data_IF_656848112922
#
_entry.id   IF_656848112922
#
_cell.length_a   1.000
_cell.length_b   1.000
_cell.length_c   1.000
_cell.angle_alpha   90.00
_cell.angle_beta   90.00
_cell.angle_gamma   90.00
#
_symmetry.space_group_name_H-M   'P 1'
#
loop_
_entity.id
_entity.type
_entity.pdbx_description
1 polymer ?
#
# COMPACT_ATOMS: atom_id res chain seq x y z
N UNK A 1 -8.19 -1.95 -25.45
CA UNK A 1 -8.94 -0.88 -23.97
C UNK A 1 -8.48 -0.09 -23.75
N UNK A 2 -8.61 1.59 -23.52
CA UNK A 2 -8.47 2.91 -23.20
C UNK A 2 -7.98 2.89 -21.67
N UNK A 3 -7.10 3.57 -20.85
CA UNK A 3 -7.17 3.53 -19.24
C UNK A 3 -8.23 4.24 -18.67
N UNK A 4 -9.11 4.79 -19.49
CA UNK A 4 -10.36 5.33 -19.18
C UNK A 4 -11.40 4.48 -18.67
N UNK A 5 -11.26 3.39 -19.88
CA UNK A 5 -12.49 2.48 -20.35
C UNK A 5 -12.30 1.04 -19.11
N UNK A 6 -10.86 0.54 -18.82
CA UNK A 6 -10.48 -0.04 -17.49
C UNK A 6 -11.02 0.58 -16.17
N UNK A 7 -10.42 2.03 -15.66
CA UNK A 7 -10.74 2.44 -14.51
C UNK A 7 -12.52 2.20 -14.39
N UNK A 8 -13.38 2.53 -15.64
CA UNK A 8 -14.87 2.48 -15.13
C UNK A 8 -15.55 1.13 -15.19
N UNK A 9 -14.46 -0.02 -15.50
CA UNK A 9 -14.46 -1.05 -15.19
C UNK A 9 -14.33 -1.90 -14.05
N UNK A 10 -13.27 -1.23 -13.82
CA UNK A 10 -13.29 -1.46 -11.88
C UNK A 10 -14.05 -0.63 -11.17
N UNK A 11 -14.33 0.44 -11.01
CA UNK A 11 -15.31 1.59 -9.73
C UNK A 11 -16.82 0.16 -10.26
N UNK A 12 -16.84 0.05 -11.46
CA UNK A 12 -18.21 -0.50 -12.01
C UNK A 12 -18.37 -1.58 -11.19
N UNK A 13 -16.85 -2.72 -10.96
CA UNK A 13 -17.27 -3.83 -10.52
C UNK A 13 -17.16 -3.89 -8.72
N UNK A 14 -16.02 -2.63 -8.28
CA UNK A 14 -16.30 -2.51 -7.01
C UNK A 14 -17.47 -2.16 -6.07
N UNK A 15 -18.42 -1.62 -7.02
CA UNK A 15 -19.53 -0.96 -6.87
C UNK A 15 -20.90 -2.25 -6.78
N UNK A 16 -20.64 -2.81 -7.70
CA UNK A 16 -21.29 -4.31 -7.30
C UNK A 16 -21.19 -4.74 -6.69
N UNK A 17 -19.62 -5.40 -6.26
CA UNK A 17 -19.47 -6.11 -5.26
C UNK A 17 -19.32 -5.49 -3.91
N UNK A 18 -19.26 -4.30 -3.39
CA UNK A 18 -19.97 -4.21 -2.25
C UNK A 18 -21.45 -4.04 -2.18
N UNK A 19 -22.18 -3.52 -2.91
CA UNK A 19 -23.88 -4.13 -2.97
C UNK A 19 -23.84 -5.72 -2.58
N UNK A 20 -23.39 -6.56 -3.41
CA UNK A 20 -23.30 -8.21 -3.21
C UNK A 20 -22.98 -8.31 -1.84
N UNK A 21 -22.23 -7.96 -1.66
CA UNK A 21 -21.86 -8.19 0.28
C UNK A 21 -22.78 -7.62 1.11
N UNK A 22 -23.73 -6.27 0.79
CA UNK A 22 -24.35 -5.84 1.97
C UNK A 22 -25.62 -6.41 1.56
N UNK A 23 -26.03 -7.48 0.44
CA UNK A 23 -26.83 -8.16 0.01
C UNK A 23 -27.14 -9.26 0.40
N UNK A 24 -25.92 -9.99 0.25
CA UNK A 24 -25.67 -11.71 0.19
C UNK A 24 -25.48 -12.28 1.61
N UNK A 25 -26.56 -13.20 2.17
CA UNK A 25 -26.15 -13.29 3.23
C UNK A 25 -24.96 -14.44 3.41
N UNK A 26 -24.71 -15.40 2.99
CA UNK A 26 -23.85 -16.05 2.68
C UNK A 26 -22.40 -15.49 3.09
N UNK A 27 -21.98 -14.56 2.06
CA UNK A 27 -20.51 -13.14 2.31
C UNK A 27 -20.84 -12.89 3.71
N UNK A 28 -21.91 -12.23 4.14
CA UNK A 28 -21.83 -11.63 5.29
C UNK A 28 -21.92 -12.79 6.73
N UNK A 29 -22.63 -14.14 6.43
CA UNK A 29 -22.20 -15.29 6.87
C UNK A 29 -19.99 -15.46 7.14
N UNK A 30 -19.55 -15.80 6.04
CA UNK A 30 -18.49 -15.36 6.11
C UNK A 30 -17.72 -14.60 6.53
N UNK A 31 -17.69 -13.19 6.53
CA UNK A 31 -17.71 -11.79 7.73
C UNK A 31 -17.21 -11.72 8.21
N UNK A 32 -18.68 -12.35 8.92
CA UNK A 32 -19.12 -12.34 10.45
C UNK A 32 -18.73 -13.21 11.01
N UNK A 33 -17.93 -14.86 10.74
CA UNK A 33 -16.96 -15.47 11.26
C UNK A 33 -15.70 -15.29 11.43
N UNK A 34 -15.23 -14.28 10.35
CA UNK A 34 -13.75 -13.77 9.87
C UNK A 34 -13.61 -12.81 10.87
N UNK A 35 -14.46 -12.09 11.51
CA UNK A 35 -14.71 -11.02 12.41
C UNK A 35 -14.69 -11.14 14.19
N UNK A 36 -15.15 -12.44 14.03
CA UNK A 36 -15.22 -13.62 15.57
C UNK A 36 -14.04 -12.99 15.44
N UNK A 37 -12.67 -14.07 14.60
CA UNK A 37 -11.15 -14.25 14.89
C UNK A 37 -10.69 -13.09 15.07
N UNK A 38 -11.09 -11.87 14.05
CA UNK A 38 -9.89 -10.56 14.38
C UNK A 38 -10.24 -10.03 16.20
N UNK A 39 -11.71 -9.97 16.01
CA UNK A 39 -12.67 -9.73 17.90
C UNK A 39 -11.40 -10.50 18.86
N UNK A 40 -11.20 -12.18 19.03
CA UNK A 40 -10.35 -12.86 19.42
C UNK A 40 -8.88 -12.92 20.01
N UNK A 41 -9.00 -12.27 18.81
CA UNK A 41 -7.05 -12.30 18.67
C UNK A 41 -6.54 -10.95 18.55
N UNK A 42 -6.99 -9.70 18.35
CA UNK A 42 -6.95 -8.50 18.02
C UNK A 42 -7.41 -7.79 19.33
N UNK A 43 -8.58 -7.49 19.02
CA UNK A 43 -9.34 -6.63 20.12
C UNK A 43 -9.63 -6.37 21.18
N UNK A 44 -9.92 -8.45 21.80
CA UNK A 44 -9.98 -8.05 23.07
C UNK A 44 -8.39 -8.49 23.89
N UNK A 45 -7.82 -8.60 23.31
CA UNK A 45 -6.20 -7.97 24.32
C UNK A 45 -5.87 -6.88 24.49
N UNK A 46 -6.58 -6.49 23.20
CA UNK A 46 -6.05 -4.75 23.67
C UNK A 46 -7.21 -4.30 25.11
N UNK A 47 -8.83 -4.38 24.37
CA UNK A 47 -9.48 -4.43 25.56
C UNK A 47 -8.93 -4.77 27.02
N UNK A 48 -8.88 -5.77 27.24
CA UNK A 48 -8.10 -6.11 28.32
C UNK A 48 -7.29 -5.39 29.39
N UNK A 49 -5.99 -5.12 28.16
CA UNK A 49 -4.78 -4.09 28.56
C UNK A 49 -5.36 -2.52 28.71
N UNK A 50 -6.05 -2.22 28.06
CA UNK A 50 -6.92 -0.82 28.12
C UNK A 50 -7.97 -1.04 29.71
N UNK A 51 -8.82 -1.92 29.94
CA UNK A 51 -9.24 -1.96 31.12
C UNK A 51 -8.66 -1.96 32.44
N UNK A 52 -6.62 -2.64 32.78
CA UNK A 52 -6.23 -2.40 33.49
C UNK A 52 -5.35 -1.23 34.06
N UNK A 53 -5.47 -0.36 32.87
CA UNK A 53 -4.47 0.84 32.88
C UNK A 53 -5.25 2.11 33.08
N UNK A 54 -4.44 3.50 33.73
CA UNK A 54 -5.54 4.51 34.25
C UNK A 54 -4.74 5.72 33.35
N UNK A 55 -4.09 5.53 32.28
CA UNK A 55 -3.61 6.18 31.04
C UNK A 55 -3.07 5.64 29.96
N UNK A 56 -2.88 6.43 28.86
CA UNK A 56 -2.70 5.71 27.45
C UNK A 56 -1.17 5.21 27.68
N UNK A 57 -0.29 6.04 28.38
CA UNK A 57 1.09 5.69 28.13
C UNK A 57 1.40 4.36 28.91
N UNK A 58 0.74 3.93 29.96
CA UNK A 58 0.84 2.61 30.45
C UNK A 58 1.21 1.55 29.56
N UNK A 59 0.33 1.30 28.36
CA UNK A 59 0.07 0.38 27.13
C UNK A 59 1.58 -0.19 27.10
N UNK A 60 1.27 -1.33 26.53
CA UNK A 60 2.85 -1.86 26.17
C UNK A 60 2.78 -1.28 24.69
N UNK A 61 4.35 -1.25 23.95
CA UNK A 61 4.40 -0.23 22.97
C UNK A 61 3.54 -0.57 21.49
N UNK A 62 3.43 -1.81 21.93
CA UNK A 62 2.56 -2.52 20.22
C UNK A 62 1.27 -2.19 20.51
N UNK A 63 0.81 -2.45 21.58
CA UNK A 63 -0.70 -1.68 21.70
C UNK A 63 -0.86 -0.46 21.78
N UNK A 64 0.29 0.39 22.45
CA UNK A 64 0.03 1.87 22.28
C UNK A 64 -0.12 2.00 20.86
N UNK A 65 0.95 1.22 19.70
CA UNK A 65 0.76 1.32 18.37
C UNK A 65 -0.74 0.82 17.39
N UNK A 66 -0.70 -0.10 17.52
CA UNK A 66 -2.15 -0.58 17.71
C UNK A 66 -3.33 0.60 17.83
N UNK A 67 -3.55 1.09 19.17
CA UNK A 67 -4.77 2.12 19.38
C UNK A 67 -4.77 3.27 18.95
N UNK A 68 -3.50 4.11 18.64
CA UNK A 68 -2.86 5.34 17.76
C UNK A 68 -3.16 5.31 16.39
N UNK A 69 -2.98 3.89 15.72
CA UNK A 69 -3.29 3.75 14.38
C UNK A 69 -4.43 3.64 14.19
N UNK A 70 -5.39 3.19 15.33
CA UNK A 70 -6.82 2.86 15.13
C UNK A 70 -7.42 4.43 15.22
N UNK A 71 -6.77 4.98 16.16
CA UNK A 71 -7.72 6.38 16.29
C UNK A 71 -7.33 7.27 15.17
N UNK A 72 -6.18 6.86 14.60
CA UNK A 72 -5.77 8.00 12.99
C UNK A 72 -6.47 7.48 12.14
N UNK A 73 -7.35 6.18 12.11
CA UNK A 73 -7.64 6.09 10.67
C UNK A 73 -8.95 6.58 10.87
N UNK A 74 -9.65 6.55 11.91
CA UNK A 74 -11.21 5.99 12.73
C UNK A 74 -11.06 7.52 12.99
N UNK A 75 -10.46 8.50 12.94
CA UNK A 75 -10.93 10.03 13.73
C UNK A 75 -10.99 10.68 12.45
N UNK A 76 -11.54 11.98 12.41
CA UNK A 76 -11.18 12.87 11.08
C UNK A 76 -9.93 13.13 10.12
N UNK A 77 -9.10 12.89 11.18
CA UNK A 77 -8.02 13.31 10.76
C UNK A 77 -6.90 13.02 9.42
N UNK A 78 -7.12 11.39 9.20
CA UNK A 78 -6.50 11.00 8.03
C UNK A 78 -7.96 10.94 6.98
N UNK A 79 -8.68 11.03 7.69
CA UNK A 79 -9.68 11.66 6.37
C UNK A 79 -10.06 10.02 5.26
N UNK A 80 -9.90 9.14 6.18
CA UNK A 80 -9.71 7.73 5.44
C UNK A 80 -11.47 6.90 5.26
N UNK A 81 -12.18 6.34 3.75
CA UNK A 81 -12.97 5.82 3.63
C UNK A 81 -13.45 4.48 4.86
N UNK A 82 -14.36 4.95 5.18
CA UNK A 82 -15.06 3.73 6.41
C UNK A 82 -14.56 4.38 7.56
N UNK A 83 -14.08 5.25 8.15
CA UNK A 83 -13.60 6.02 9.19
C UNK A 83 -15.14 5.69 10.37
N UNK A 84 -14.84 5.52 11.10
CA UNK A 84 -16.20 4.98 12.09
C UNK A 84 -16.50 5.89 12.96
N UNK A 85 -15.25 6.77 13.44
CA UNK A 85 -15.94 8.32 14.23
C UNK A 85 -14.96 9.60 13.92
N UNK A 86 -15.05 9.56 12.30
CA UNK A 86 -15.20 11.00 11.80
C UNK A 86 -15.73 12.32 12.25
N UNK A 87 -16.85 11.71 12.78
CA UNK A 87 -18.00 12.74 12.90
C UNK A 87 -18.10 13.23 14.60
N UNK A 88 -17.11 12.43 15.36
CA UNK A 88 -16.85 12.52 16.52
C UNK A 88 -15.61 13.06 16.92
N UNK A 89 -14.53 12.57 16.76
CA UNK A 89 -13.47 13.06 16.80
C UNK A 89 -12.31 13.95 15.23
N UNK A 90 -11.94 15.07 15.85
CA UNK A 90 -11.29 15.53 14.64
C UNK A 90 -10.13 15.25 14.90
N UNK A 91 -9.30 14.47 15.85
CA UNK A 91 -7.53 14.13 15.97
C UNK A 91 -7.60 12.87 16.28
N UNK A 92 -6.90 12.00 16.07
CA UNK A 92 -6.33 10.36 16.69
C UNK A 92 -5.80 10.64 18.41
N UNK A 93 -5.47 12.11 18.56
CA UNK A 93 -5.12 12.58 19.57
C UNK A 93 -6.33 13.07 20.95
N UNK A 94 -7.05 13.48 20.36
CA UNK A 94 -8.60 13.16 20.82
C UNK A 94 -8.94 12.07 21.50
N UNK A 95 -8.81 10.98 20.82
CA UNK A 95 -9.08 9.88 21.55
C UNK A 95 -8.00 9.16 22.39
N UNK A 96 -7.12 9.38 21.82
CA UNK A 96 -5.86 8.72 22.91
C UNK A 96 -5.83 9.39 23.84
N UNK A 97 -5.57 10.88 24.17
CA UNK A 97 -5.82 11.29 25.69
C UNK A 97 -6.32 11.18 26.64
N UNK A 98 -7.41 9.77 25.89
CA UNK A 98 -9.01 9.86 27.37
C UNK A 98 -8.89 7.84 27.63
N UNK A 99 -8.46 7.32 28.61
CA UNK A 99 -9.02 5.55 28.34
C UNK A 99 -10.51 5.75 27.96
N UNK A 100 -11.63 6.46 28.65
CA UNK A 100 -13.01 6.59 28.06
C UNK A 100 -13.20 6.65 26.62
N UNK A 101 -12.17 7.69 25.75
CA UNK A 101 -12.19 7.77 24.46
C UNK A 101 -11.82 6.41 23.72
N UNK A 102 -10.74 6.00 24.21
CA UNK A 102 -10.23 4.90 23.63
C UNK A 102 -11.54 3.46 24.11
N UNK A 103 -11.84 3.67 25.18
CA UNK A 103 -13.32 2.75 25.35
C UNK A 103 -14.75 2.76 24.44
N UNK A 104 -15.02 3.57 24.19
CA UNK A 104 -15.59 4.43 23.30
C UNK A 104 -15.15 3.71 21.45
N UNK A 105 -13.91 4.35 21.22
CA UNK A 105 -13.45 3.64 20.20
C UNK A 105 -13.31 2.28 20.02
N UNK A 106 -12.94 0.95 21.13
CA UNK A 106 -13.22 -0.09 21.03
C UNK A 106 -14.19 -0.66 20.66
N UNK A 107 -15.26 0.00 22.10
CA UNK A 107 -16.97 -0.32 21.44
C UNK A 107 -17.05 -0.12 20.56
N UNK A 108 -17.02 0.97 19.84
CA UNK A 108 -17.81 1.19 18.48
C UNK A 108 -17.10 -0.14 17.15
N UNK A 109 -15.53 -0.51 17.35
CA UNK A 109 -15.03 -1.25 16.62
C UNK A 109 -16.04 -2.64 17.07
N UNK A 110 -16.21 -3.19 18.31
CA UNK A 110 -17.03 -4.30 18.46
C UNK A 110 -18.26 -4.24 18.06
N UNK A 111 -19.29 -3.35 18.14
CA UNK A 111 -20.40 -3.49 17.83
C UNK A 111 -20.58 -3.43 16.56
N UNK A 112 -19.73 -3.14 15.59
CA UNK A 112 -19.81 -2.80 13.84
C UNK A 112 -19.25 -4.59 13.82
N UNK A 113 -18.15 -5.18 14.52
CA UNK A 113 -18.11 -6.50 13.87
C UNK A 113 -19.07 -7.74 14.47
N UNK A 114 -19.90 -7.64 15.33
CA UNK A 114 -21.11 -8.16 15.96
C UNK A 114 -22.39 -7.95 15.06
N UNK A 115 -22.34 -6.35 14.28
CA UNK A 115 -23.45 -5.97 13.68
C UNK A 115 -23.62 -6.67 12.38
N UNK A 116 -22.23 -7.96 11.98
CA UNK A 116 -22.39 -8.14 10.40
C UNK A 116 -23.77 -8.64 10.03
N UNK A 117 -24.19 -9.60 10.21
CA UNK A 117 -25.48 -10.26 10.11
C UNK A 117 -26.31 -9.14 9.37
N UNK A 118 -26.48 -8.04 10.36
CA UNK A 118 -27.34 -7.09 10.33
C UNK A 118 -27.14 -5.58 9.29
N UNK A 119 -26.26 -5.63 8.88
CA UNK A 119 -25.69 -4.78 7.47
C UNK A 119 -26.80 -5.11 6.89
N UNK A 120 -27.55 -3.60 6.15
CA UNK A 120 -28.31 -3.34 5.16
C UNK A 120 -28.06 -2.30 3.84
N UNK A 121 -26.44 -1.72 4.17
CA UNK A 121 -25.97 -0.73 3.33
C UNK A 121 -24.38 -1.07 2.58
N UNK A 122 -24.12 -0.13 1.63
CA UNK A 122 -23.11 -0.31 1.68
C UNK A 122 -22.27 0.56 2.13
N UNK A 123 -22.43 1.60 2.89
CA UNK A 123 -21.82 2.19 4.14
C UNK A 123 -21.76 1.21 5.33
N UNK A 124 -22.67 0.56 5.53
CA UNK A 124 -22.46 -0.55 6.77
C UNK A 124 -21.04 -1.51 6.42
N UNK A 125 -20.97 -2.16 5.54
CA UNK A 125 -20.27 -2.90 4.90
C UNK A 125 -19.25 -2.77 4.48
N UNK A 126 -18.87 -1.13 4.41
CA UNK A 126 -17.06 -0.30 4.23
C UNK A 126 -16.64 -0.31 5.48
N UNK A 127 -17.47 0.06 6.53
CA UNK A 127 -16.99 -0.05 8.13
C UNK A 127 -16.59 -1.04 8.48
N UNK A 128 -17.21 -1.96 7.94
CA UNK A 128 -17.11 -3.27 8.63
C UNK A 128 -15.07 -4.14 7.99
N UNK A 129 -15.84 -3.89 6.69
CA UNK A 129 -14.11 -4.64 5.63
C UNK A 129 -12.79 -3.67 6.07
N UNK A 130 -13.09 -2.13 6.59
CA UNK A 130 -12.42 -1.30 7.23
C UNK A 130 -11.55 -1.95 8.20
N UNK A 131 -12.89 -2.00 9.36
CA UNK A 131 -12.01 -2.92 10.47
C UNK A 131 -11.37 -3.81 10.31
N UNK A 132 -11.68 -4.84 9.38
CA UNK A 132 -10.77 -5.71 9.45
C UNK A 132 -9.93 -5.61 8.52
N UNK A 133 -9.19 -4.56 7.63
CA UNK A 133 -7.74 -4.83 7.04
C UNK A 133 -7.14 -3.74 8.34
N UNK A 134 -7.69 -2.89 9.11
CA UNK A 134 -7.30 -2.21 10.28
C UNK A 134 -6.71 -3.07 11.42
N UNK A 135 -7.54 -4.00 12.06
CA UNK A 135 -7.33 -5.07 12.83
C UNK A 135 -6.01 -6.33 12.50
N UNK A 136 -6.40 -6.23 10.78
CA UNK A 136 -5.42 -7.03 9.87
C UNK A 136 -3.89 -6.60 10.36
N UNK A 137 -4.00 -4.97 9.90
CA UNK A 137 -2.71 -4.06 10.33
C UNK A 137 -2.07 -4.08 11.59
N UNK A 138 -2.97 -3.96 12.47
CA UNK A 138 -2.77 -3.93 13.86
C UNK A 138 -1.76 -4.95 14.15
N UNK A 139 -2.34 -6.52 13.96
CA UNK A 139 -1.43 -7.97 14.20
C UNK A 139 -0.71 -7.81 13.74
N UNK A 140 -0.18 -7.69 12.58
CA UNK A 140 0.66 -8.14 11.24
C UNK A 140 1.89 -7.47 11.56
N UNK A 141 1.63 -5.85 11.97
CA UNK A 141 2.75 -4.35 12.20
C UNK A 141 3.30 -4.16 13.38
N UNK A 142 2.23 -4.79 14.23
CA UNK A 142 2.58 -4.16 16.28
C UNK A 142 2.95 -5.12 16.72
N UNK A 143 2.05 -6.38 16.54
CA UNK A 143 2.57 -7.23 17.37
C UNK A 143 3.83 -8.06 17.48
N UNK A 144 4.04 -8.23 18.53
CA UNK A 144 5.84 -8.71 18.45
C UNK A 144 6.00 -10.43 18.21
N UNK A 145 6.89 -10.94 17.84
CA UNK A 145 7.35 -12.35 17.50
C UNK A 145 6.13 -13.45 18.23
N UNK A 146 6.85 -13.16 19.33
CA UNK A 146 6.22 -14.04 20.78
C UNK A 146 5.01 -14.04 20.55
N UNK A 147 3.97 -13.48 20.20
CA UNK A 147 2.52 -13.52 20.00
C UNK A 147 1.96 -13.94 18.72
N UNK A 148 2.98 -14.50 17.60
CA UNK A 148 2.17 -14.66 16.52
C UNK A 148 2.61 -16.69 16.40
N UNK A 149 2.33 -16.80 15.79
CA UNK A 149 2.10 -18.52 15.41
C UNK A 149 3.64 -18.95 14.64
N UNK A 150 4.67 -20.26 14.70
CA UNK A 150 5.63 -20.13 14.29
C UNK A 150 6.34 -20.14 12.79
N UNK A 151 4.83 -20.16 11.84
CA UNK A 151 4.81 -19.75 10.92
C UNK A 151 4.57 -18.16 10.14
N UNK A 152 4.49 -17.64 11.11
CA UNK A 152 4.10 -15.80 10.53
C UNK A 152 5.22 -15.36 9.92
N UNK A 153 6.31 -15.42 9.99
CA UNK A 153 7.83 -14.90 9.36
C UNK A 153 7.47 -15.55 7.75
N UNK A 154 6.99 -16.37 7.98
CA UNK A 154 7.07 -17.11 6.61
C UNK A 154 6.05 -16.85 5.62
N UNK A 155 4.57 -16.81 6.29
CA UNK A 155 3.59 -16.43 5.63
C UNK A 155 3.29 -14.83 5.00
N UNK A 156 3.87 -13.97 5.90
CA UNK A 156 4.78 -12.64 6.04
C UNK A 156 5.12 -12.29 5.04
N UNK A 157 6.41 -13.21 5.08
CA UNK A 157 7.29 -12.91 3.61
C UNK A 157 6.89 -13.36 2.63
N UNK A 158 5.95 -14.54 2.12
CA UNK A 158 5.59 -15.12 1.07
C UNK A 158 3.89 -14.08 0.46
N UNK A 159 3.65 -13.85 1.07
CA UNK A 159 2.15 -12.56 0.70
C UNK A 159 2.36 -11.42 0.55
N UNK A 160 3.60 -10.73 1.37
CA UNK A 160 3.48 -9.22 1.65
C UNK A 160 4.32 -8.82 0.89
N UNK A 161 4.04 -7.40 0.07
CA UNK A 161 5.19 -7.20 -1.45
C UNK A 161 6.38 -6.60 -0.58
N UNK A 162 7.35 -7.31 -1.46
CA UNK A 162 8.75 -7.13 -1.18
C UNK A 162 8.63 -5.62 -1.30
N UNK A 163 9.97 -5.27 -0.91
CA UNK A 163 10.82 -3.89 -1.25
C UNK A 163 10.86 -3.56 -2.72
N UNK A 164 11.25 -3.84 -3.39
CA UNK A 164 11.31 -3.81 -4.67
C UNK A 164 10.02 -3.90 -5.06
N UNK A 165 9.17 -4.44 -4.44
CA UNK A 165 7.54 -4.40 -5.45
C UNK A 165 6.93 -3.00 -4.49
N UNK A 166 7.40 -2.52 -3.42
CA UNK A 166 7.24 -0.98 -2.99
C UNK A 166 7.51 0.22 -4.01
N UNK A 167 9.06 -0.01 -4.16
CA UNK A 167 9.94 0.97 -4.63
C UNK A 167 9.66 1.32 -6.34
N UNK A 168 8.83 0.21 -6.59
CA UNK A 168 8.24 0.57 -8.47
C UNK A 168 7.53 2.03 -8.61
N UNK A 169 6.47 2.53 -7.08
CA UNK A 169 6.20 3.24 -7.16
C UNK A 169 6.42 4.56 -6.55
N UNK A 170 6.41 5.78 -7.13
CA UNK A 170 6.56 7.18 -7.15
C UNK A 170 5.36 7.93 -6.53
N UNK A 171 5.45 8.38 -5.31
CA UNK A 171 4.59 9.58 -4.76
C UNK A 171 4.34 10.36 -5.64
N UNK A 172 3.21 10.89 -5.56
CA UNK A 172 3.00 12.56 -6.51
C UNK A 172 3.51 13.71 -5.87
N UNK A 173 4.14 13.57 -4.15
CA UNK A 173 4.83 14.64 -3.76
C UNK A 173 6.34 14.00 -3.96
N UNK A 174 6.77 13.07 -4.30
CA UNK A 174 8.22 12.80 -5.35
C UNK A 174 8.18 13.29 -6.51
N UNK A 175 7.35 13.63 -7.07
CA UNK A 175 7.05 14.27 -8.57
C UNK A 175 6.99 15.64 -8.37
N UNK A 176 6.98 16.32 -7.45
CA UNK A 176 6.74 17.85 -6.88
C UNK A 176 5.52 18.01 -6.78
N UNK A 177 4.47 17.31 -6.73
CA UNK A 177 3.25 17.93 -6.80
C UNK A 177 2.69 17.85 -5.21
N UNK A 178 1.83 18.51 -5.07
CA UNK A 178 0.94 18.68 -3.97
C UNK A 178 0.36 17.80 -3.19
N UNK A 179 0.29 17.06 -2.23
CA UNK A 179 -0.53 16.20 -1.95
C UNK A 179 -2.32 16.60 -1.85
N UNK A 180 -2.84 15.53 -2.54
CA UNK A 180 -4.39 15.42 -3.17
C UNK A 180 -5.25 14.35 -2.23
N UNK A 181 -6.32 15.14 -2.66
CA UNK A 181 -7.44 14.52 -1.91
C UNK A 181 -8.78 14.01 -2.69
N UNK A 182 -8.85 12.76 -3.04
CA UNK A 182 -9.80 12.32 -3.37
C UNK A 182 -11.28 12.83 -3.18
N UNK A 183 -11.85 13.15 -3.89
CA UNK A 183 -13.63 13.87 -4.03
C UNK A 183 -14.33 13.46 -4.61
N UNK A 184 -14.17 11.93 -5.34
CA UNK A 184 -15.21 11.41 -6.01
C UNK A 184 -14.74 9.71 -5.77
N UNK A 185 -15.47 8.54 -5.26
CA UNK A 185 -15.60 7.24 -5.11
C UNK A 185 -14.84 6.79 -6.64
N UNK A 186 -14.09 5.59 -6.32
CA UNK A 186 -13.07 5.05 -7.37
C UNK A 186 -11.54 5.03 -7.56
N UNK A 187 -11.11 4.82 -8.47
CA UNK A 187 -10.06 5.09 -9.32
C UNK A 187 -9.98 6.52 -9.42
N UNK A 188 -10.38 7.42 -9.32
CA UNK A 188 -10.51 8.96 -9.99
C UNK A 188 -9.32 9.53 -10.70
N UNK A 189 -9.09 10.07 -11.34
CA UNK A 189 -8.19 10.95 -11.77
C UNK A 189 -7.68 12.08 -12.15
N UNK A 190 -9.32 12.61 -12.82
CA UNK A 190 -8.73 13.88 -13.07
C UNK A 190 -9.07 14.99 -12.21
N UNK A 191 -8.21 16.06 -12.47
CA UNK A 191 -8.37 17.05 -11.51
C UNK A 191 -9.62 17.68 -11.33
N UNK A 192 -10.33 18.62 -10.44
CA UNK A 192 -11.19 19.36 -10.14
C UNK A 192 -12.32 18.65 -10.05
N UNK A 193 -12.49 17.18 -10.39
CA UNK A 193 -13.62 16.10 -10.75
C UNK A 193 -13.05 15.27 -9.89
N UNK A 194 -12.15 14.50 -9.42
CA UNK A 194 -11.38 13.57 -8.85
C UNK A 194 -11.21 13.79 -7.51
N UNK A 195 -10.53 14.45 -8.04
CA UNK A 195 -8.42 14.75 -6.69
C UNK A 195 -8.98 16.47 -7.02
N UNK A 196 -8.44 16.94 -5.34
CA UNK A 196 -8.27 18.29 -5.42
C UNK A 196 -7.17 18.48 -4.43
N UNK A 197 -6.47 19.44 -4.39
CA UNK A 197 -5.09 19.68 -3.57
C UNK A 197 -5.53 20.15 -2.13
N UNK A 198 -4.71 19.63 -1.54
CA UNK A 198 -5.41 19.34 0.00
C UNK A 198 -5.68 20.81 0.77
N UNK A 199 -5.10 21.77 0.44
CA UNK A 199 -4.81 23.22 0.94
C UNK A 199 -5.76 23.83 -0.03
N UNK A 200 -6.87 23.73 -0.63
CA UNK A 200 -7.51 24.90 -1.80
C UNK A 200 -8.83 25.02 -0.35
N UNK A 201 -9.00 24.91 0.31
CA UNK A 201 -9.76 25.75 1.33
C UNK A 201 -11.41 25.03 1.04
N UNK A 202 -11.72 24.29 0.31
CA UNK A 202 -12.84 23.80 0.45
C UNK A 202 -12.90 22.24 0.34
N UNK A 203 -13.97 21.89 0.77
CA UNK A 203 -14.10 20.85 1.70
C UNK A 203 -13.83 19.49 2.74
N UNK A 204 -15.16 19.87 3.00
CA UNK A 204 -15.35 18.91 4.54
C UNK A 204 -15.16 17.32 4.10
N UNK A 205 -15.89 17.01 2.66
CA UNK A 205 -15.93 15.77 2.64
C UNK A 205 -14.42 15.11 1.77
N UNK A 206 -13.30 15.90 1.23
CA UNK A 206 -12.37 14.99 0.69
C UNK A 206 -11.58 14.15 1.32
N UNK A 207 -10.87 13.07 1.16
CA UNK A 207 -10.55 11.79 1.80
C UNK A 207 -8.90 12.08 1.22
N UNK A 208 -8.31 11.14 2.05
CA UNK A 208 -6.34 10.71 1.07
C UNK A 208 -6.80 10.23 -0.23
N UNK A 209 -6.20 10.64 -0.98
CA UNK A 209 -6.42 10.01 -2.51
C UNK A 209 -5.26 8.54 -2.36
N UNK A 210 -5.84 7.69 -2.32
CA UNK A 210 -4.91 5.97 -2.36
C UNK A 210 -3.86 6.11 -3.70
N UNK A 211 -3.86 4.44 -3.61
CA UNK A 211 -2.47 4.26 -4.50
C UNK A 211 -2.77 4.32 -5.97
N UNK A 212 -4.26 3.62 -6.02
CA UNK A 212 -4.27 3.82 -7.39
C UNK A 212 -4.81 4.93 -8.29
N UNK A 213 -4.93 5.94 -7.83
CA UNK A 213 -4.56 7.38 -7.77
C UNK A 213 -3.73 7.71 -8.87
N UNK A 214 -2.35 7.08 -8.11
CA UNK A 214 -0.69 7.64 -8.94
C UNK A 214 -0.89 6.49 -10.02
N UNK A 215 -0.22 7.07 -11.14
CA UNK A 215 -0.03 6.76 -12.31
C UNK A 215 1.21 6.29 -12.08
N UNK A 216 1.18 5.02 -11.84
CA UNK A 216 2.78 3.91 -11.67
C UNK A 216 3.90 4.74 -12.94
N UNK A 217 5.06 5.25 -12.49
CA UNK A 217 5.99 5.66 -13.52
C UNK A 217 6.45 4.29 -14.05
N UNK A 218 6.95 3.83 -15.23
CA UNK A 218 8.19 3.10 -15.11
C UNK A 218 9.23 3.18 -14.88
N UNK A 219 10.18 1.84 -14.31
CA UNK A 219 11.39 2.18 -13.83
C UNK A 219 12.19 3.19 -14.70
N UNK A 220 12.33 3.14 -15.97
CA UNK A 220 12.64 4.04 -16.65
C UNK A 220 12.58 5.78 -16.09
N UNK A 221 11.89 5.93 -15.86
CA UNK A 221 11.12 7.35 -15.39
C UNK A 221 11.23 7.81 -13.91
N UNK A 222 11.87 6.38 -12.93
CA UNK A 222 12.43 6.43 -11.74
C UNK A 222 13.59 6.48 -11.56
N UNK A 223 14.72 6.05 -12.58
CA UNK A 223 15.75 6.00 -12.70
C UNK A 223 16.47 7.79 -13.69
N UNK A 224 15.29 7.85 -13.86
CA UNK A 224 15.31 9.13 -14.35
C UNK A 224 15.13 10.14 -13.57
N UNK A 225 14.52 10.32 -12.59
CA UNK A 225 14.18 11.31 -11.43
C UNK A 225 14.82 10.81 -10.30
N UNK A 226 15.73 9.79 -9.84
CA UNK A 226 16.43 10.06 -9.00
C UNK A 226 17.85 10.19 -8.99
N UNK A 227 18.30 10.05 -10.87
CA UNK A 227 19.57 10.64 -11.33
C UNK A 227 19.46 12.36 -11.31
N UNK A 228 18.05 13.10 -11.62
CA UNK A 228 18.03 14.67 -11.94
C UNK A 228 18.01 15.12 -10.16
N UNK A 229 17.77 14.50 -9.38
CA UNK A 229 17.35 14.85 -8.00
C UNK A 229 18.83 14.91 -7.27
N UNK A 230 19.50 13.81 -7.82
CA UNK A 230 20.72 13.35 -6.58
C UNK A 230 21.58 14.76 -8.10
N UNK A 231 21.79 14.69 -9.26
CA UNK A 231 22.59 15.72 -9.56
C UNK A 231 22.29 17.52 -9.24
N UNK A 232 20.99 17.65 -9.19
CA UNK A 232 20.17 19.00 -8.50
C UNK A 232 20.85 18.93 -6.85
N UNK A 233 21.04 18.28 -6.21
CA UNK A 233 21.10 17.83 -4.62
C UNK A 233 22.99 17.78 -4.70
N UNK A 234 23.46 17.63 -5.89
CA UNK A 234 25.11 17.51 -5.77
C UNK A 234 25.63 19.07 -6.45
N UNK A 235 25.10 19.37 -7.51
CA UNK A 235 24.95 20.88 -7.56
C UNK A 235 24.50 21.70 -6.47
N UNK A 236 23.66 21.51 -6.06
CA UNK A 236 23.31 22.78 -4.88
C UNK A 236 24.76 22.57 -3.72
N UNK A 237 24.78 21.50 -3.43
CA UNK A 237 25.88 21.30 -2.54
C UNK A 237 27.35 21.85 -2.90
N UNK A 238 27.88 21.39 -3.72
CA UNK A 238 28.97 21.41 -4.33
C UNK A 238 29.34 23.65 -4.42
N UNK A 239 27.78 24.06 -4.94
CA UNK A 239 27.92 25.71 -4.55
C UNK A 239 28.18 26.00 -3.65
N UNK A 240 27.15 25.26 -2.73
CA UNK A 240 27.59 25.62 -1.45
C UNK A 240 28.79 25.77 -0.22
N UNK A 241 29.64 24.44 -0.91
CA UNK A 241 30.96 23.79 -0.50
C UNK A 241 32.03 24.80 -0.61
N UNK A 242 31.90 25.38 -2.38
CA UNK A 242 32.76 26.41 -3.04
C UNK A 242 32.45 27.74 -2.62
N UNK A 243 31.19 28.10 -1.82
CA UNK A 243 31.07 29.52 -0.94
C UNK A 243 31.39 29.24 -0.14
N UNK A 244 31.17 28.28 1.16
CA UNK A 244 32.09 28.01 1.93
C UNK A 244 34.33 28.58 2.10
N UNK A 245 34.22 28.01 0.96
CA UNK A 245 36.00 27.62 0.81
C UNK A 245 36.49 29.28 0.25
N UNK A 246 35.82 30.24 -0.40
CA UNK A 246 35.69 31.26 -0.69
C UNK A 246 35.69 32.66 0.35
N UNK A 247 34.53 31.87 1.63
CA UNK A 247 34.27 32.99 2.70
C UNK A 247 35.78 32.56 3.89
N UNK A 248 35.86 31.37 3.67
CA UNK A 248 37.18 30.72 4.85
C UNK A 248 38.59 31.62 3.68
N UNK A 249 38.42 31.84 2.66
CA UNK A 249 39.62 32.00 2.15
C UNK A 249 39.92 33.55 2.46
N UNK A 250 38.81 34.35 2.40
CA UNK A 250 37.98 35.83 2.71
C UNK A 250 38.55 36.22 4.60
N UNK A 251 38.08 35.34 4.88
CA UNK A 251 38.47 35.26 6.39
C UNK A 251 39.62 34.88 6.86
N UNK A 252 40.50 34.29 6.26
CA UNK A 252 42.07 34.27 6.49
C UNK A 252 42.69 35.52 5.86
N UNK A 253 42.53 36.03 4.92
CA UNK A 253 42.58 37.25 4.42
C UNK A 253 42.88 38.12 5.13
N UNK A 254 41.69 38.58 5.73
CA UNK A 254 41.58 39.71 6.66
C UNK A 254 42.32 39.13 8.35
N UNK A 255 42.68 38.09 8.48
CA UNK A 255 43.48 38.20 9.92
C UNK A 255 44.79 37.84 9.60
N UNK A 256 45.31 38.65 8.33
CA UNK A 256 46.59 38.99 7.84
C UNK A 256 47.33 39.91 8.73
N UNK A 257 48.31 40.12 9.20
CA UNK A 257 49.30 40.80 9.91
C UNK A 257 49.57 42.66 8.93
N UNK A 258 49.77 41.76 7.73
CA UNK A 258 50.49 43.04 6.61
C UNK A 258 49.30 44.03 5.69
N UNK A 259 48.38 44.01 6.01
CA UNK A 259 47.14 45.27 5.97
C UNK A 259 46.41 45.94 7.20
N UNK A 260 46.05 46.93 7.31
CA UNK A 260 45.53 47.62 7.88
C UNK A 260 44.03 46.99 8.51
N UNK A 261 44.21 46.77 10.25
CA UNK A 261 43.52 45.48 10.83
C UNK A 261 42.37 45.62 10.15
N UNK A 262 41.58 44.91 9.65
CA UNK A 262 40.33 44.67 8.95
C UNK A 262 39.50 44.90 10.28
N UNK A 263 38.38 45.98 10.80
CA UNK A 263 37.59 46.10 11.91
C UNK A 263 37.13 44.79 11.91
N UNK A 264 37.22 44.64 13.68
CA UNK A 264 36.84 43.24 14.41
C UNK A 264 35.65 43.03 14.00
N UNK A 265 34.92 43.96 13.67
CA UNK A 265 33.38 43.51 13.08
C UNK A 265 33.31 43.15 12.09
N UNK A 266 33.91 43.15 10.82
CA UNK A 266 34.41 42.25 9.50
C UNK A 266 34.63 40.94 9.55
N UNK A 267 35.65 41.02 10.56
CA UNK A 267 36.23 39.72 10.71
C UNK A 267 35.03 39.10 11.36
N UNK A 268 34.42 39.36 12.27
CA UNK A 268 33.32 38.69 13.07
C UNK A 268 31.92 38.12 12.15
N UNK A 269 32.12 39.41 11.35
CA UNK A 269 31.15 39.13 10.32
C UNK A 269 31.20 37.80 9.01
N UNK A 270 32.53 37.59 9.35
CA UNK A 270 33.09 36.46 7.95
C UNK A 270 32.95 35.27 8.58
N UNK A 271 33.28 35.12 9.97
CA UNK A 271 33.06 34.10 10.82
C UNK A 271 31.82 33.40 11.14
N UNK A 272 30.67 34.33 11.18
CA UNK A 272 29.06 34.10 11.59
C UNK A 272 28.82 33.40 10.21
N UNK A 273 29.30 34.14 9.02
CA UNK A 273 28.65 33.95 7.43
C UNK A 273 29.69 32.08 7.50
N UNK A 274 31.17 31.96 7.82
CA UNK A 274 31.13 31.00 7.42
C UNK A 274 30.56 29.71 8.29
N UNK A 275 30.21 29.81 9.61
CA UNK A 275 29.25 29.51 10.47
C UNK A 275 27.61 28.55 9.84
N UNK A 276 27.33 29.71 8.87
CA UNK A 276 25.70 29.57 8.72
C UNK A 276 25.95 29.24 7.06
N UNK A 277 27.13 28.72 6.58
CA UNK A 277 27.42 28.08 5.25
C UNK A 277 27.87 26.49 6.02
N UNK A 278 28.60 26.38 6.71
CA UNK A 278 28.87 25.03 7.34
C UNK A 278 27.73 24.46 7.62
N UNK A 279 26.78 25.69 8.69
CA UNK A 279 25.61 24.48 8.87
C UNK A 279 24.53 24.39 7.15
N UNK A 280 24.30 24.98 6.89
CA UNK A 280 23.78 24.93 5.52
C UNK A 280 24.14 23.53 4.44
N UNK A 281 25.68 23.55 4.90
CA UNK A 281 26.13 22.60 4.03
C UNK A 281 25.75 20.91 4.61
N UNK A 282 25.90 21.06 5.81
CA UNK A 282 25.92 19.79 6.39
C UNK A 282 24.07 19.45 6.48
N UNK A 283 23.03 20.17 6.44
CA UNK A 283 22.34 20.23 6.26
C UNK A 283 21.68 20.00 4.75
N UNK A 284 22.22 20.19 3.74
CA UNK A 284 21.87 20.31 2.45
C UNK A 284 22.62 18.23 2.76
N UNK A 285 23.71 18.01 2.67
CA UNK A 285 23.90 16.83 2.77
C UNK A 285 23.08 15.33 3.68
N UNK A 286 22.87 15.78 4.92
CA UNK A 286 21.95 15.08 5.36
C UNK A 286 20.80 15.17 5.05
N UNK A 287 20.40 15.84 4.95
CA UNK A 287 18.35 15.83 4.19
C UNK A 287 18.21 15.94 3.07
N UNK A 288 19.25 16.27 1.68
CA UNK A 288 18.94 16.06 0.47
C UNK A 288 20.41 15.17 -0.29
N UNK A 289 21.75 15.11 0.12
CA UNK A 289 22.47 14.39 -0.92
C UNK A 289 22.43 13.10 -0.38
N UNK A 290 22.86 12.50 0.82
CA UNK A 290 22.66 11.69 1.45
C UNK A 290 21.65 10.45 1.41
N UNK A 291 20.59 11.08 1.43
CA UNK A 291 19.25 10.08 0.93
C UNK A 291 19.21 9.52 -0.67
N UNK A 292 19.68 10.39 -1.33
CA UNK A 292 19.60 10.12 -3.06
C UNK A 292 21.01 9.65 -3.43
N UNK A 293 22.01 9.50 -2.63
CA UNK A 293 23.84 8.92 -2.56
C UNK A 293 23.07 7.34 -2.93
N UNK A 294 22.49 7.04 -1.14
CA UNK A 294 21.83 5.67 -0.88
C UNK A 294 20.85 4.92 -2.21
N UNK A 295 20.30 6.18 -3.23
CA UNK A 295 19.35 5.18 -4.04
C UNK A 295 20.25 5.18 -5.17
N UNK A 296 21.03 6.16 -5.22
CA UNK A 296 21.88 5.62 -6.47
C UNK A 296 23.07 4.40 -6.11
N UNK A 297 23.52 4.37 -5.32
CA UNK A 297 24.12 3.43 -4.87
C UNK A 297 23.61 1.82 -4.68
N UNK A 298 22.73 1.67 -4.44
CA UNK A 298 21.32 0.96 -4.91
C UNK A 298 20.52 0.28 -6.03
N UNK A 299 20.87 1.29 -7.33
CA UNK A 299 20.67 1.03 -8.34
C UNK A 299 21.94 1.15 -9.72
N UNK A 300 23.27 0.63 -8.59
CA UNK A 300 24.22 0.73 -9.03
C UNK A 300 24.51 2.14 -10.61
N UNK A 301 23.40 2.95 -9.77
CA UNK A 301 23.86 4.13 -10.76
C UNK A 301 25.35 4.93 -10.27
N UNK A 302 26.61 4.71 -11.52
CA UNK A 302 27.51 5.86 -11.23
C UNK A 302 26.96 7.41 -10.41
N UNK A 303 27.88 7.80 -9.63
CA UNK A 303 27.83 9.45 -9.41
C UNK A 303 28.40 10.12 -10.44
N UNK A 304 29.20 9.94 -11.22
CA UNK A 304 29.69 10.62 -12.33
C UNK A 304 28.77 10.58 -13.44
N UNK A 305 28.50 11.95 -14.30
CA UNK A 305 27.34 11.84 -15.39
C UNK A 305 28.30 11.12 -16.33
N UNK A 306 28.99 11.19 -16.77
CA UNK A 306 29.99 10.69 -18.11
C UNK A 306 30.20 9.08 -17.74
N UNK A 307 30.17 8.51 -16.47
CA UNK A 307 30.44 7.01 -15.93
C UNK A 307 29.23 6.21 -16.16
N UNK A 308 28.19 7.13 -16.44
CA UNK A 308 26.15 6.06 -16.71
C UNK A 308 26.41 5.71 -18.19
N UNK A 309 26.04 4.64 -17.74
CA UNK A 309 25.19 4.07 -18.91
C UNK A 309 23.66 4.88 -19.52
N UNK A 310 23.06 4.42 -20.62
CA UNK A 310 21.84 4.54 -20.88
C UNK A 310 20.72 4.58 -19.88
N UNK A 311 19.93 5.67 -19.19
CA UNK A 311 19.11 5.16 -17.91
C UNK A 311 18.09 3.68 -18.53
N UNK A 312 17.92 3.49 -19.74
CA UNK A 312 16.88 2.36 -19.97
C UNK A 312 17.95 1.13 -19.52
N UNK A 313 18.93 0.72 -19.53
CA UNK A 313 19.56 -0.11 -19.15
C UNK A 313 19.68 -0.56 -17.69
N UNK A 314 19.96 0.52 -17.14
CA UNK A 314 19.90 0.47 -15.41
C UNK A 314 17.92 -0.02 -15.30
N UNK A 315 17.27 0.53 -15.96
CA UNK A 315 15.91 0.11 -15.64
C UNK A 315 15.67 -0.94 -16.04
N UNK A 316 16.08 -1.94 -16.80
CA UNK A 316 15.79 -2.96 -17.68
C UNK A 316 16.41 -3.66 -16.54
N UNK A 317 17.04 -4.00 -15.57
CA UNK A 317 18.05 -4.68 -15.14
C UNK A 317 16.90 -4.71 -13.79
N UNK A 318 16.02 -3.62 -12.95
CA UNK A 318 15.52 -3.64 -11.87
C UNK A 318 13.80 -3.65 -12.52
N UNK A 319 13.59 -3.52 -13.71
CA UNK A 319 12.25 -4.32 -14.03
C UNK A 319 11.49 -5.22 -13.47
N UNK A 320 10.68 -4.08 -12.65
CA UNK A 320 9.33 -4.91 -12.08
C UNK A 320 8.49 -6.10 -12.30
N UNK A 321 8.06 -6.89 -11.59
CA UNK A 321 6.96 -8.11 -12.00
C UNK A 321 5.77 -8.18 -12.91
N UNK A 322 5.65 -6.04 -12.55
CA UNK A 322 4.46 -5.59 -12.85
C UNK A 322 4.49 -4.89 -14.09
N UNK A 323 5.93 -4.55 -14.68
CA UNK A 323 6.82 -4.10 -15.66
C UNK A 323 6.87 -5.46 -16.70
N UNK A 324 7.36 -5.70 -16.37
CA UNK A 324 7.19 -7.51 -16.77
C UNK A 324 5.99 -8.03 -17.46
N UNK A 325 5.33 -8.27 -16.74
CA UNK A 325 3.85 -8.83 -16.76
C UNK A 325 3.23 -7.79 -17.80
N UNK A 326 2.89 -6.28 -18.27
CA UNK A 326 2.56 -5.45 -18.63
C UNK A 326 2.94 -5.52 -19.88
N UNK A 327 4.41 -6.03 -20.60
CA UNK A 327 4.98 -6.22 -21.36
C UNK A 327 4.45 -7.55 -22.00
N UNK A 328 4.13 -8.83 -21.17
CA UNK A 328 3.46 -10.28 -21.33
C UNK A 328 2.27 -10.03 -21.98
N UNK A 329 2.20 -9.46 -22.99
CA UNK A 329 0.57 -9.91 -23.98
C UNK A 329 1.19 -10.72 -25.03
N UNK A 330 1.54 -11.87 -25.04
CA UNK A 330 1.81 -12.67 -25.80
C UNK A 330 0.78 -12.56 -27.07
N UNK A 331 -0.50 -12.21 -27.01
CA UNK A 331 -1.39 -11.92 -28.48
C UNK A 331 -1.91 -10.49 -28.80
N UNK A 332 -1.28 -9.65 -28.50
CA UNK A 332 -1.44 -7.67 -28.68
C UNK A 332 -0.51 -7.20 -28.05
N UNK A 333 0.32 -7.12 -28.98
CA UNK A 333 1.87 -6.21 -28.78
C UNK A 333 1.21 -4.45 -28.82
N UNK A 334 -0.36 -4.73 -28.45
CA UNK A 334 -0.81 -2.71 -28.37
C UNK A 334 -1.39 -2.77 -27.74
N UNK A 335 -1.58 -3.81 -26.28
CA UNK A 335 -2.43 -3.44 -25.01
C UNK A 335 -1.46 -3.34 -24.11
N UNK A 336 -0.58 -2.74 -23.38
CA UNK A 336 0.38 -2.46 -22.45
C UNK A 336 -0.93 -2.45 -21.35
N UNK A 337 -0.84 -3.68 -20.39
CA UNK A 337 -1.80 -2.78 -19.06
C UNK A 337 -1.14 -2.27 -18.56
N UNK A 338 -2.13 -1.05 -17.78
CA UNK A 338 -1.53 -0.01 -17.16
C UNK A 338 -0.69 -0.01 -16.01
N UNK A 339 0.79 -0.08 -15.83
CA UNK A 339 1.77 0.06 -14.68
C UNK A 339 0.76 1.13 -13.21
N UNK A 340 0.14 0.01 -12.84
CA UNK A 340 -0.70 0.59 -11.74
C UNK A 340 -1.03 -0.21 -10.65
N UNK A 341 -0.41 -1.42 -11.02
CA UNK A 341 -0.54 -2.29 -9.95
C UNK A 341 0.89 -3.08 -9.19
N UNK A 342 1.12 -2.56 -8.06
CA UNK A 342 1.98 -3.44 -7.01
C UNK A 342 1.68 -3.69 -5.48
N UNK A 343 1.62 -5.26 -5.35
CA UNK A 343 1.11 -6.14 -3.98
C UNK A 343 0.86 -5.29 -3.23
N UNK A 344 -0.74 -5.09 -2.51
CA UNK A 344 -1.23 -4.48 -1.81
C UNK A 344 -0.44 -5.14 -0.18
N UNK A 345 -0.20 -4.63 0.44
CA UNK A 345 0.30 -4.83 1.90
C UNK A 345 -0.92 -4.70 2.59
N UNK A 346 -2.13 -3.74 2.22
CA UNK A 346 -2.90 -3.59 3.23
C UNK A 346 -4.43 -5.08 2.92
N UNK A 347 -4.00 -5.18 1.98
CA UNK A 347 -4.75 -6.37 1.77
C UNK A 347 -4.29 -7.83 2.18
N UNK A 348 -2.78 -8.19 1.74
CA UNK A 348 -1.84 -9.31 2.44
C UNK A 348 -2.05 -9.15 4.09
N UNK A 349 -2.37 -7.93 4.89
CA UNK A 349 -2.26 -8.07 6.20
C UNK A 349 -3.29 -8.74 6.91
N UNK A 350 -4.60 -8.62 6.57
CA UNK A 350 -5.92 -9.27 6.98
C UNK A 350 -5.47 -10.73 6.72
N UNK A 351 -5.10 -11.13 5.61
CA UNK A 351 -4.81 -12.64 4.96
C UNK A 351 -3.66 -13.18 6.27
N UNK A 352 -2.77 -12.59 6.19
CA UNK A 352 -1.11 -13.10 6.62
C UNK A 352 -1.63 -13.72 8.23
N UNK A 353 -3.01 -12.36 9.05
CA UNK A 353 -3.46 -12.48 10.31
C UNK A 353 -4.23 -14.54 10.43
N UNK A 354 -4.96 -14.03 9.35
CA UNK A 354 -6.22 -15.12 9.04
C UNK A 354 -5.14 -16.80 9.06
N UNK A 355 -4.44 -16.30 8.20
CA UNK A 355 -3.62 -17.80 8.19
C UNK A 355 -2.64 -17.96 9.22
N UNK A 356 -2.15 -17.32 10.18
CA UNK A 356 -1.20 -17.17 11.60
C UNK A 356 -2.27 -17.69 12.18
N UNK A 357 -3.55 -17.51 12.68
CA UNK A 357 -3.98 -17.56 13.59
C UNK A 357 -5.02 -19.06 13.00
N UNK A 358 -4.51 -19.95 11.87
CA UNK A 358 -5.48 -20.54 11.74
C UNK A 358 -6.69 -20.73 11.05
N UNK A 359 -7.42 -19.41 10.52
CA UNK A 359 -9.02 -18.94 10.60
C UNK A 359 -9.47 -19.38 9.06
N UNK A 360 -8.21 -19.90 8.23
CA UNK A 360 -8.47 -20.17 6.69
C UNK A 360 -8.14 -22.09 6.27
N UNK A 361 -8.02 -22.64 8.12
CA UNK A 361 -7.57 -23.97 7.71
C UNK A 361 -8.78 -24.71 8.31
N UNK A 362 -9.09 -25.50 7.83
CA UNK A 362 -10.13 -26.19 8.52
C UNK A 362 -9.69 -28.16 8.74
N UNK A 363 -10.48 -28.72 9.57
CA UNK A 363 -10.37 -30.26 9.34
C UNK A 363 -10.66 -30.70 8.46
N UNK A 364 -11.74 -30.41 6.99
CA UNK A 364 -10.94 -30.91 5.78
C UNK A 364 -10.16 -30.40 5.08
N UNK A 365 -9.10 -29.31 5.46
CA UNK A 365 -7.95 -28.47 4.78
C UNK A 365 -8.27 -27.03 4.55
N UNK A 366 -7.36 -26.11 3.39
CA UNK A 366 -8.10 -24.82 3.45
C UNK A 366 -8.96 -24.86 3.23
N UNK A 367 -9.47 -23.37 3.97
CA UNK A 367 -11.26 -22.91 3.38
C UNK A 367 -10.86 -21.38 1.96
N UNK A 368 -10.91 -22.20 0.82
CA UNK A 368 -10.51 -21.33 -0.24
C UNK A 368 -12.13 -20.63 -0.75
N UNK A 369 -12.84 -20.76 -0.28
CA UNK A 369 -14.77 -20.23 -0.24
C UNK A 369 -14.00 -19.16 0.49
N UNK A 370 -13.60 -19.18 1.86
CA UNK A 370 -13.74 -18.03 2.69
C UNK A 370 -12.94 -16.99 2.26
N UNK A 371 -11.34 -17.79 1.86
CA UNK A 371 -10.36 -16.50 1.26
C UNK A 371 -10.54 -15.96 -0.02
N UNK A 372 -10.95 -16.33 -0.70
CA UNK A 372 -11.69 -15.97 -1.94
C UNK A 372 -12.71 -14.94 -1.96
N UNK A 373 -14.12 -15.39 -1.13
CA UNK A 373 -15.05 -14.21 -0.19
C UNK A 373 -14.66 -12.85 0.21
N UNK A 374 -13.15 -13.19 0.81
CA UNK A 374 -12.99 -12.04 1.49
C UNK A 374 -11.92 -11.33 0.97
N UNK A 375 -11.35 -11.74 0.14
CA UNK A 375 -10.52 -11.35 -1.05
C UNK A 375 -11.39 -10.13 -2.34
N UNK A 376 -12.39 -10.93 -2.73
CA UNK A 376 -13.71 -9.92 -3.32
C UNK A 376 -14.26 -8.95 -2.86
N UNK A 377 -14.15 -9.04 -1.21
CA UNK A 377 -14.41 -8.09 -0.57
C UNK A 377 -14.01 -6.61 -0.13
N UNK A 378 -12.53 -7.48 0.29
CA UNK A 378 -11.38 -6.28 -0.06
C UNK A 378 -11.49 -5.54 -0.99
N UNK A 379 -11.35 -6.62 -2.52
CA UNK A 379 -11.42 -5.86 -3.40
C UNK A 379 -12.37 -4.65 -3.87
N UNK A 380 -13.58 -5.27 -3.84
CA UNK A 380 -14.69 -3.72 -3.70
C UNK A 380 -14.44 -2.64 -2.65
N UNK A 381 -14.03 -3.04 -1.62
CA UNK A 381 -13.96 -1.71 -1.14
C UNK A 381 -12.60 -1.12 -1.23
N UNK A 382 -11.36 -1.48 -1.52
CA UNK A 382 -10.20 -0.67 -1.93
C UNK A 382 -10.27 -0.26 -3.28
N UNK A 383 -10.87 -0.75 -4.22
CA UNK A 383 -11.03 0.06 -5.63
C UNK A 383 -12.28 1.36 -5.30
N UNK A 384 -13.04 1.02 -4.43
CA UNK A 384 -14.35 2.15 -3.57
C UNK A 384 -13.86 3.19 -3.05
N UNK A 385 -12.59 3.00 -2.21
CA UNK A 385 -11.99 3.73 -1.80
C UNK A 385 -10.82 4.99 -2.83
N UNK A 386 -10.08 4.42 -3.56
CA UNK A 386 -9.76 4.73 -4.35
C UNK A 386 -8.12 4.24 -4.14
N UNK A 387 -7.97 3.30 -3.22
CA UNK A 387 -6.65 2.96 -2.37
C UNK A 387 -6.03 1.99 -3.47
N UNK A 388 -6.32 1.24 -3.89
CA UNK A 388 -5.95 -0.16 -4.72
C UNK A 388 -6.74 -0.36 -6.06
N UNK A 389 -5.90 -0.76 -6.58
CA UNK A 389 -6.34 -1.60 -8.33
C UNK A 389 -6.68 -2.75 -8.59
N UNK A 390 -7.53 -3.37 -9.03
CA UNK A 390 -8.01 -4.88 -8.91
C UNK A 390 -6.85 -5.99 -8.62
N UNK A 391 -5.79 -5.43 -9.79
CA UNK A 391 -4.49 -6.38 -9.59
C UNK A 391 -3.84 -6.73 -8.63
N UNK A 392 -3.58 -5.95 -7.48
CA UNK A 392 -2.99 -5.36 -6.35
C UNK A 392 -3.65 -6.50 -5.05
N UNK A 393 -5.04 -6.80 -5.78
CA UNK A 393 -5.86 -7.10 -4.28
C UNK A 393 -5.94 -8.84 -4.93
N UNK A 394 -6.21 -8.99 -5.99
CA UNK A 394 -5.69 -10.77 -6.90
C UNK A 394 -4.94 -11.23 -6.92
N UNK A 395 -3.49 -10.32 -6.90
CA UNK A 395 -2.41 -11.04 -6.38
C UNK A 395 -2.18 -11.79 -5.18
N UNK A 396 -2.46 -10.83 -3.84
CA UNK A 396 -2.67 -11.37 -2.53
C UNK A 396 -3.35 -12.40 -2.86
N UNK A 397 -4.77 -12.87 -3.72
CA UNK A 397 -4.86 -14.27 -3.09
C UNK A 397 -4.35 -15.24 -4.04
N UNK A 398 -4.02 -14.90 -5.54
CA UNK A 398 -2.79 -15.79 -5.60
C UNK A 398 -1.64 -16.52 -4.86
N UNK A 399 -0.91 -15.34 -4.10
CA UNK A 399 0.17 -15.66 -3.08
C UNK A 399 -0.25 -16.31 -1.62
N UNK A 400 -1.48 -16.20 -0.98
CA UNK A 400 -2.22 -16.99 -0.06
C UNK A 400 -2.36 -18.94 -0.90
N UNK A 401 -2.92 -18.50 -2.43
CA UNK A 401 -3.16 -20.36 -3.24
C UNK A 401 -1.25 -20.66 -3.12
N UNK A 402 -0.40 -20.27 -3.59
CA UNK A 402 0.61 -20.64 -3.66
C UNK A 402 1.47 -20.92 -2.18
N UNK A 403 1.04 -20.35 -0.76
CA UNK A 403 1.76 -20.59 0.16
C UNK A 403 0.80 -21.58 0.71
N UNK A 404 0.03 -22.11 0.51
CA UNK A 404 -0.79 -23.24 0.48
C UNK A 404 -0.18 -24.36 -0.03
N UNK A 405 -0.07 -24.27 -1.37
CA UNK A 405 0.63 -25.07 -2.53
C UNK A 405 1.21 -25.35 -1.95
N UNK A 406 2.25 -24.62 -1.94
CA UNK A 406 4.31 -24.53 -1.71
C UNK A 406 3.98 -25.32 -0.61
N UNK A 407 3.97 -24.77 0.74
CA UNK A 407 3.65 -25.29 2.50
C UNK A 407 3.36 -26.27 2.41
N UNK A 408 2.19 -26.18 2.11
CA UNK A 408 1.19 -26.92 3.24
C UNK A 408 0.37 -27.80 1.67
N UNK A 409 0.89 -28.48 0.84
CA UNK A 409 0.08 -29.44 0.10
C UNK A 409 -0.90 -30.45 0.27
N UNK A 410 -0.64 -30.93 1.60
CA UNK A 410 -1.95 -32.17 2.52
C UNK A 410 -2.92 -30.84 2.84
N UNK A 411 -2.88 -29.40 2.58
CA UNK A 411 -4.12 -28.93 3.09
C UNK A 411 -4.95 -29.24 1.73
N UNK A 412 -4.25 -28.84 0.50
CA UNK A 412 -5.03 -28.70 -0.56
C UNK A 412 -6.41 -30.30 -1.34
N UNK A 413 -7.32 -29.94 -1.75
CA UNK A 413 -8.28 -31.39 -1.77
C UNK A 413 -7.76 -32.41 -2.88
N UNK A 414 -7.30 -33.63 -2.53
CA UNK A 414 -6.86 -34.72 -3.28
C UNK A 414 -6.73 -34.36 -4.88
N UNK A 415 -7.99 -33.82 -5.45
CA UNK A 415 -8.38 -33.29 -6.78
C UNK A 415 -7.31 -32.06 -7.95
N UNK A 416 -7.00 -31.29 -6.23
CA UNK A 416 -6.05 -30.28 -6.74
C UNK A 416 -4.51 -30.57 -6.66
N UNK A 417 -4.20 -30.68 -7.56
CA UNK A 417 -2.45 -31.02 -8.01
C UNK A 417 -1.51 -29.60 -7.76
N UNK A 418 -0.91 -29.01 -7.39
CA UNK A 418 0.11 -28.61 -6.72
C UNK A 418 1.42 -28.73 -8.45
N UNK A 419 1.31 -27.75 -8.98
CA UNK A 419 2.29 -27.44 -10.43
C UNK A 419 3.71 -28.60 -9.68
N UNK A 420 4.00 -29.97 -10.30
CA UNK A 420 5.51 -30.31 -9.83
C UNK A 420 6.38 -29.75 -10.13
N UNK A 421 7.02 -28.80 -9.66
CA UNK A 421 8.52 -27.96 -10.16
C UNK A 421 9.24 -28.56 -11.51
N UNK A 422 8.69 -28.32 -12.10
CA UNK A 422 10.12 -28.44 -13.29
C UNK A 422 11.09 -27.74 -13.63
N UNK A 423 12.29 -28.56 -13.98
CA UNK A 423 13.66 -28.39 -14.06
C UNK A 423 13.77 -26.84 -15.07
N UNK A 424 12.71 -26.69 -16.06
CA UNK A 424 12.56 -25.90 -17.18
C UNK A 424 12.21 -24.51 -16.88
N UNK A 425 12.43 -23.36 -18.05
CA UNK A 425 12.23 -22.35 -17.78
C UNK A 425 10.74 -21.53 -17.52
N UNK A 426 10.04 -20.95 -16.82
CA UNK A 426 8.72 -20.45 -16.90
C UNK A 426 8.20 -20.08 -18.02
N UNK A 427 7.15 -20.89 -18.86
CA UNK A 427 6.67 -19.75 -19.83
C UNK A 427 7.38 -20.41 -21.03
N UNK A 428 8.09 -21.70 -21.25
CA UNK A 428 8.20 -22.26 -22.72
C UNK A 428 7.71 -23.24 -23.10
N UNK A 429 6.85 -24.26 -21.49
CA UNK A 429 6.40 -25.61 -22.07
C UNK A 429 4.70 -24.98 -22.18
N UNK A 430 4.66 -25.52 -23.48
CA UNK A 430 3.04 -25.03 -23.94
C UNK A 430 2.21 -26.68 -23.06
N UNK A 431 3.28 -27.51 -22.45
CA UNK A 431 2.37 -28.75 -22.40
C UNK A 431 2.26 -29.06 -20.82
N UNK A 432 2.80 -27.33 -20.05
CA UNK A 432 2.34 -27.63 -18.36
C UNK A 432 0.55 -27.27 -18.73
N UNK A 433 0.06 -28.24 -18.04
CA UNK A 433 -1.56 -28.26 -17.53
C UNK A 433 -1.72 -27.06 -16.41
N UNK A 434 -1.02 -25.85 -16.13
CA UNK A 434 -1.56 -25.75 -14.99
C UNK A 434 -2.67 -25.12 -14.37
N UNK A 435 -3.62 -25.85 -15.07
CA UNK A 435 -5.57 -25.47 -14.61
C UNK A 435 -6.14 -25.96 -13.52
N UNK A 436 -5.29 -26.21 -12.50
CA UNK A 436 -6.13 -27.26 -11.40
C UNK A 436 -6.19 -25.88 -9.88
N UNK A 437 -5.61 -25.21 -9.52
CA UNK A 437 -5.64 -24.02 -8.73
C UNK A 437 -6.73 -22.68 -9.42
N UNK A 438 -7.73 -22.49 -8.14
CA UNK A 438 -8.46 -21.38 -8.65
C UNK A 438 -7.85 -19.85 -8.42
N UNK A 439 -6.65 -19.97 -9.10
CA UNK A 439 -6.10 -18.69 -9.65
C UNK A 439 -6.82 -17.77 -10.14
N UNK A 440 -6.80 -16.75 -10.08
CA UNK A 440 -7.01 -15.40 -11.15
C UNK A 440 -6.33 -15.51 -12.23
N UNK A 441 -7.11 -15.25 -13.83
CA UNK A 441 -7.01 -14.57 -14.68
C UNK A 441 -6.68 -13.53 -15.43
N UNK A 442 -5.37 -13.12 -15.43
CA UNK A 442 -5.47 -11.21 -15.93
C UNK A 442 -6.05 -11.09 -17.04
N UNK A 443 -7.35 -10.16 -16.84
CA UNK A 443 -7.88 -9.37 -18.06
C UNK A 443 -9.24 -10.62 -17.63
N UNK A 444 -9.43 -11.55 -16.79
CA UNK A 444 -11.06 -12.55 -16.61
C UNK A 444 -10.83 -12.00 -15.27
N UNK A 445 -12.33 -10.97 -14.96
CA UNK A 445 -12.81 -10.93 -13.69
C UNK A 445 -13.76 -12.20 -13.01
N UNK A 446 -14.19 -12.85 -13.82
CA UNK A 446 -15.09 -13.61 -13.80
C UNK A 446 -13.84 -14.94 -12.72
N UNK A 447 -12.63 -15.25 -12.96
CA UNK A 447 -11.58 -16.24 -12.48
C UNK A 447 -11.76 -15.96 -11.31
N UNK A 448 -11.39 -14.58 -10.67
CA UNK A 448 -11.27 -13.58 -8.95
C UNK A 448 -12.77 -13.92 -8.20
N UNK A 449 -13.96 -13.83 -9.06
CA UNK A 449 -14.87 -13.61 -8.45
C UNK A 449 -15.67 -14.86 -8.09
N UNK A 450 -15.96 -15.20 -6.92
CA UNK A 450 -16.32 -16.60 -5.65
C UNK A 450 -17.49 -17.10 -6.79
N UNK A 451 -17.40 -18.56 -6.95
CA UNK A 451 -18.55 -18.87 -8.68
C UNK A 451 -19.92 -18.63 -7.71
N UNK A 452 -20.56 -18.37 -6.68
CA UNK A 452 -21.78 -18.74 -5.95
C UNK A 452 -22.44 -17.37 -5.95
N UNK A 453 -21.91 -16.17 -6.61
CA UNK A 453 -22.23 -15.01 -6.91
C UNK A 453 -21.64 -14.27 -7.96
N UNK A 454 -20.58 -14.75 -8.66
CA UNK A 454 -19.88 -14.56 -9.85
C UNK A 454 -20.54 -13.31 -10.78
N UNK A 455 -21.59 -14.35 -11.32
CA UNK A 455 -22.51 -13.77 -12.57
C UNK A 455 -24.00 -12.45 -11.66
N UNK A 456 -23.92 -12.77 -10.96
CA UNK A 456 -24.59 -11.33 -10.02
C UNK A 456 -23.96 -10.35 -10.15
N UNK A 457 -22.24 -10.17 -9.74
CA UNK A 457 -21.82 -9.15 -9.52
C UNK A 457 -21.79 -8.66 -10.84
N UNK A 458 -21.30 -9.73 -11.97
CA UNK A 458 -20.75 -9.16 -13.28
C UNK A 458 -22.34 -8.57 -13.95
N UNK A 459 -23.30 -8.84 -13.70
CA UNK A 459 -24.46 -8.31 -13.79
C UNK A 459 -24.60 -6.90 -13.56
N UNK A 460 -24.68 -6.96 -12.47
CA UNK A 460 -24.64 -5.54 -11.69
C UNK A 460 -23.20 -4.69 -12.24
N UNK A 461 -22.36 -5.16 -12.29
CA UNK A 461 -21.31 -4.49 -13.33
C UNK A 461 -21.69 -3.55 -14.72
N UNK A 462 -22.95 -4.23 -15.39
CA UNK A 462 -22.83 -4.65 -16.78
C UNK A 462 -21.74 -4.71 -17.56
N UNK A 463 -20.89 -5.76 -16.80
CA UNK A 463 -19.94 -6.75 -17.52
C UNK A 463 -20.17 -7.61 -18.28
N UNK A 464 -21.06 -8.30 -18.20
CA UNK A 464 -21.69 -9.51 -19.62
C UNK A 464 -21.22 -9.61 -20.67
N UNK A 465 -21.67 -8.45 -20.94
CA UNK A 465 -21.45 -7.86 -22.35
C UNK A 465 -19.93 -7.17 -22.81
N UNK A 466 -19.43 -6.67 -21.49
CA UNK A 466 -17.95 -5.48 -22.27
C UNK A 466 -17.21 -6.60 -22.24
N UNK A 467 -17.00 -7.40 -21.86
CA UNK A 467 -15.37 -8.23 -22.06
C UNK A 467 -15.46 -9.06 -23.33
N UNK A 468 -14.62 -8.93 -24.30
CA UNK A 468 -14.64 -9.89 -25.16
C UNK A 468 -14.46 -11.14 -24.69
N UNK A 469 -15.09 -12.15 -24.81
CA UNK A 469 -14.54 -13.78 -24.09
C UNK A 469 -13.21 -13.30 -24.09
N UNK A 470 -12.15 -13.45 -24.10
CA UNK A 470 -11.04 -14.04 -24.02
C UNK A 470 -10.96 -15.55 -23.87
N UNK A 471 -11.38 -15.98 -24.99
CA UNK A 471 -11.40 -17.42 -25.05
C UNK A 471 -10.00 -17.77 -25.08
N UNK A 472 -9.89 -18.66 -24.07
CA UNK A 472 -8.40 -19.88 -24.59
C UNK A 472 -8.67 -20.52 -25.91
N UNK A 473 -8.11 -20.20 -26.11
CA UNK A 473 -7.41 -20.23 -27.88
C UNK A 473 -6.96 -22.31 -27.29
N UNK A 474 -7.55 -23.44 -27.39
CA UNK A 474 -7.59 -24.75 -27.42
C UNK A 474 -6.26 -24.82 -27.73
#
# INVERSE_FOLDING_TARGET
MSLSGYIEIENRLSEAMLRQAADDPRIKKVLSELCVVFQQSVMKPIEIAVSKINNFDALPVYMKQSVQSLAERHSAEEKQYGAILADQFAKASDITCSIENIKILLGEINNRLLAVQRIETVDDIVKVLKLIVDLGNCYAEYFPDDLHGSEFKKIFTMLNPSREEYDVRLRRTELGEKPQLAISYGIGTQQDKDIVAENMGIQSGGRIAGKAVFAGLSMQKRIELIVQQYDEAKKSYDKLKLELTRAEENLALAGKENEPPADEKIIKTLSDQCDDLKKALAETEKNKLLPRLKKMQFYGIPLLPHARQPLSEYAARYQTAIEKLAKMDPLNQHTTLPLIASVSGSTARPMITLLDVSALITGKGFDFDKAQILANCIMGFFLQAGHHSYLEVAEVYNRVLDYVAIEHPELLPKWMMPALPSAGPYGKSQDMVEKKMPYYVIGDYRSFLHPSYADEVLEKAKLDQALPRLKPSV
#
